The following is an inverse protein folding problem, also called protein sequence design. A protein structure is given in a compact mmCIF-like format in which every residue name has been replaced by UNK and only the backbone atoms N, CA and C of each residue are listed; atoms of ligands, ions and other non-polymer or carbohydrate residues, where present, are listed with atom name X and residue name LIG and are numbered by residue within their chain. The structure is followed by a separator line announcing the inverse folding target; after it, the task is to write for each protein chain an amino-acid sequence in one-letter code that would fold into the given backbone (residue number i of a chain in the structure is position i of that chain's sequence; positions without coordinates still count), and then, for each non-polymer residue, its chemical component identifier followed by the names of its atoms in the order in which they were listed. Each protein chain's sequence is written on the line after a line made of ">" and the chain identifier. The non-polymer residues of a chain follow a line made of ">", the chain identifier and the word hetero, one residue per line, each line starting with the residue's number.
data_IF_758890131269
#
_entry.id   IF_758890131269
#
_cell.length_a   1.000
_cell.length_b   1.000
_cell.length_c   1.000
_cell.angle_alpha   90.00
_cell.angle_beta   90.00
_cell.angle_gamma   90.00
#
_symmetry.space_group_name_H-M   'P 1'
#
loop_
_entity.id
_entity.type
_entity.pdbx_description
1 polymer ?
#
# COMPACT_ATOMS: atom_id res chain seq x y z
N UNK A 1 -9.51 -21.26 9.91
CA UNK A 1 -8.83 -20.50 8.83
C UNK A 1 -9.98 -19.06 8.36
N UNK A 2 -10.73 -19.91 7.33
CA UNK A 2 -12.03 -19.54 6.46
C UNK A 2 -12.86 -18.54 6.79
N UNK A 3 -13.43 -18.75 8.31
CA UNK A 3 -14.19 -18.22 9.34
C UNK A 3 -13.59 -17.46 10.13
N UNK A 4 -12.51 -16.86 10.63
CA UNK A 4 -11.35 -15.91 11.11
C UNK A 4 -11.19 -15.15 9.93
N UNK A 5 -10.77 -15.17 8.59
CA UNK A 5 -10.44 -14.10 7.60
C UNK A 5 -11.92 -13.61 7.11
N UNK A 6 -13.23 -14.86 6.83
CA UNK A 6 -14.33 -14.24 6.43
C UNK A 6 -14.54 -12.88 7.57
N UNK A 7 -14.71 -13.14 9.10
CA UNK A 7 -15.56 -12.46 10.55
C UNK A 7 -14.44 -11.00 9.80
N UNK A 8 -13.24 -11.16 9.95
CA UNK A 8 -11.60 -9.76 9.47
C UNK A 8 -12.17 -9.02 8.58
N UNK A 9 -12.25 -9.40 7.58
CA UNK A 9 -12.74 -8.91 6.15
C UNK A 9 -14.62 -8.64 6.37
N UNK A 10 -15.50 -9.17 6.84
CA UNK A 10 -16.96 -8.19 6.76
C UNK A 10 -16.07 -7.18 8.28
N UNK A 11 -16.10 -7.35 9.08
CA UNK A 11 -15.20 -6.20 10.21
C UNK A 11 -14.79 -5.15 9.44
N UNK A 12 -13.29 -5.39 8.55
CA UNK A 12 -13.31 -4.00 7.35
C UNK A 12 -14.37 -3.57 7.11
N UNK A 13 -14.89 -3.91 6.08
CA UNK A 13 -16.30 -3.20 5.41
C UNK A 13 -16.82 -2.45 6.52
N UNK A 14 -17.02 -2.96 7.87
CA UNK A 14 -17.78 -2.19 8.76
C UNK A 14 -16.63 -0.77 9.20
N UNK A 15 -15.30 -1.35 9.20
CA UNK A 15 -14.42 -0.20 9.54
C UNK A 15 -14.73 1.11 9.14
N UNK A 16 -14.98 2.18 9.98
CA UNK A 16 -15.28 3.77 9.51
C UNK A 16 -13.90 3.61 8.90
N UNK A 17 -12.73 3.53 9.05
CA UNK A 17 -11.37 3.91 8.90
C UNK A 17 -11.21 3.37 7.54
N UNK A 18 -11.58 1.94 6.88
CA UNK A 18 -11.81 1.70 5.84
C UNK A 18 -12.52 2.52 4.57
N UNK A 19 -14.08 2.91 5.20
CA UNK A 19 -14.75 3.54 4.24
C UNK A 19 -14.31 5.41 4.35
N UNK A 20 -13.75 6.10 5.12
CA UNK A 20 -13.29 7.30 5.49
C UNK A 20 -12.17 7.27 4.32
N UNK A 21 -11.30 6.17 4.37
CA UNK A 21 -9.78 5.85 3.42
C UNK A 21 -10.52 6.07 2.16
N UNK A 22 -11.30 5.14 1.36
CA UNK A 22 -12.17 5.18 0.80
C UNK A 22 -12.90 6.52 0.13
N UNK A 23 -13.60 7.16 0.64
CA UNK A 23 -14.08 8.39 0.32
C UNK A 23 -13.24 9.67 0.12
N UNK A 24 -11.81 9.65 1.63
CA UNK A 24 -11.00 10.47 0.99
C UNK A 24 -10.32 10.40 -0.02
N UNK A 25 -9.50 9.21 -0.80
CA UNK A 25 -9.23 8.69 -1.88
C UNK A 25 -10.02 8.88 -3.01
N UNK A 26 -11.22 8.89 -2.79
CA UNK A 26 -12.11 9.48 -4.21
C UNK A 26 -12.40 10.76 -4.48
N UNK A 27 -12.14 11.93 -3.18
CA UNK A 27 -12.42 13.05 -3.24
C UNK A 27 -10.69 13.29 -3.72
N UNK A 28 -9.95 12.99 -3.17
CA UNK A 28 -8.39 13.61 -3.94
C UNK A 28 -8.45 13.30 -5.57
N UNK A 29 -9.46 11.70 -6.06
CA UNK A 29 -9.07 11.05 -7.37
C UNK A 29 -9.95 12.49 -8.02
N UNK A 30 -10.86 12.81 -7.40
CA UNK A 30 -11.79 13.57 -8.50
C UNK A 30 -11.54 14.90 -8.75
N UNK A 31 -10.86 15.65 -7.16
CA UNK A 31 -10.49 16.74 -7.15
C UNK A 31 -9.29 16.97 -8.22
N UNK A 32 -8.29 15.95 -8.36
CA UNK A 32 -6.77 15.98 -9.15
C UNK A 32 -7.41 15.90 -11.06
N UNK A 33 -8.42 14.80 -10.62
CA UNK A 33 -9.27 15.02 -12.28
C UNK A 33 -9.56 16.42 -12.85
N UNK A 34 -10.25 16.93 -11.98
CA UNK A 34 -10.91 18.19 -11.95
C UNK A 34 -10.02 19.55 -12.48
N UNK A 35 -8.99 19.62 -11.58
CA UNK A 35 -7.45 20.23 -11.73
C UNK A 35 -6.96 19.82 -13.58
N UNK A 36 -6.92 18.85 -13.71
CA UNK A 36 -6.28 17.89 -14.64
C UNK A 36 -7.13 18.50 -15.69
N UNK A 37 -8.43 18.66 -15.86
CA UNK A 37 -8.86 19.23 -16.69
C UNK A 37 -8.78 20.64 -17.38
N UNK A 38 -8.96 21.07 -15.79
CA UNK A 38 -9.17 22.86 -16.14
C UNK A 38 -7.94 23.55 -16.48
N UNK A 39 -6.94 22.58 -16.11
CA UNK A 39 -5.70 23.08 -16.36
C UNK A 39 -4.86 22.08 -17.33
N UNK A 40 -4.97 21.56 -18.61
CA UNK A 40 -4.41 20.44 -19.37
C UNK A 40 -2.65 20.64 -19.41
N UNK A 41 -2.45 21.35 -19.53
CA UNK A 41 -1.05 22.31 -19.54
C UNK A 41 -0.25 22.64 -17.95
N UNK A 42 -1.04 22.27 -16.78
CA UNK A 42 -0.31 22.24 -15.85
C UNK A 42 0.92 21.07 -15.64
N UNK A 43 2.07 21.40 -15.44
CA UNK A 43 3.03 21.02 -15.78
C UNK A 43 3.11 19.98 -15.01
N UNK A 44 2.57 19.63 -13.45
CA UNK A 44 2.36 18.65 -12.80
C UNK A 44 2.00 16.82 -13.09
N UNK A 45 1.04 17.51 -14.44
CA UNK A 45 0.20 15.72 -14.01
C UNK A 45 1.18 15.47 -16.02
N UNK A 46 2.08 16.34 -16.48
CA UNK A 46 3.15 15.97 -17.29
C UNK A 46 4.33 15.44 -17.25
N UNK A 47 4.58 16.53 -15.73
CA UNK A 47 5.99 15.91 -15.30
C UNK A 47 6.13 14.72 -14.31
N UNK A 48 4.55 14.18 -13.97
CA UNK A 48 5.01 12.79 -12.89
C UNK A 48 4.40 12.11 -13.51
N UNK A 49 3.18 12.43 -14.49
CA UNK A 49 2.75 10.70 -15.42
C UNK A 49 2.70 10.84 -16.93
N UNK A 50 3.56 11.99 -17.57
CA UNK A 50 3.79 11.47 -18.80
C UNK A 50 2.37 12.38 -19.50
N UNK A 51 0.97 12.73 -18.68
CA UNK A 51 0.18 12.90 -18.96
C UNK A 51 -0.79 12.34 -18.64
N UNK A 52 -0.52 10.92 -18.19
CA UNK A 52 -1.23 9.48 -17.97
C UNK A 52 -2.34 9.77 -17.03
N UNK A 53 -3.57 10.30 -16.89
CA UNK A 53 -4.22 10.27 -15.10
C UNK A 53 -4.30 8.86 -14.48
N UNK A 54 -4.20 7.66 -15.44
CA UNK A 54 -4.33 6.88 -14.53
C UNK A 54 -3.27 6.29 -13.65
N UNK A 55 -2.29 6.64 -14.33
CA UNK A 55 -0.64 5.90 -13.82
C UNK A 55 -0.51 7.47 -12.31
N UNK A 56 -0.67 8.57 -12.99
CA UNK A 56 -0.93 9.81 -11.64
C UNK A 56 -1.61 8.97 -10.26
N UNK A 57 -2.98 8.64 -10.68
CA UNK A 57 -3.45 7.89 -9.50
C UNK A 57 -3.40 6.93 -8.81
N UNK A 58 -2.12 5.72 -9.83
CA UNK A 58 -1.61 4.80 -9.18
C UNK A 58 -0.21 5.04 -8.30
N UNK A 59 0.29 6.68 -8.46
CA UNK A 59 1.32 7.16 -7.78
C UNK A 59 1.15 7.31 -6.19
N UNK A 60 -0.22 7.91 -6.28
CA UNK A 60 -0.81 8.65 -5.27
C UNK A 60 -1.37 7.45 -4.30
N UNK A 61 -1.59 6.36 -4.77
CA UNK A 61 -2.26 5.10 -4.01
C UNK A 61 -0.73 4.55 -3.51
N UNK A 62 -0.04 4.40 -4.39
CA UNK A 62 1.17 3.25 -3.89
C UNK A 62 2.33 3.72 -3.36
N UNK A 63 2.74 5.15 -3.75
CA UNK A 63 4.17 6.20 -3.15
C UNK A 63 3.39 6.91 -1.64
N UNK A 64 2.58 7.16 -1.43
CA UNK A 64 2.38 8.15 -0.68
C UNK A 64 1.33 7.80 0.80
N UNK A 65 -0.29 7.86 -0.41
CA UNK A 65 -1.64 7.36 0.55
C UNK A 65 -1.41 5.38 1.41
N UNK A 66 -1.10 4.88 0.58
CA UNK A 66 -1.51 3.20 0.47
C UNK A 66 -0.98 3.04 1.14
N UNK A 67 0.71 3.00 1.38
CA UNK A 67 1.57 2.31 2.39
C UNK A 67 1.02 3.22 4.29
N UNK A 68 0.90 4.46 4.54
CA UNK A 68 0.05 4.79 5.34
C UNK A 68 -0.91 4.05 5.84
N UNK A 69 -1.73 3.84 5.03
CA UNK A 69 -3.40 3.32 4.81
C UNK A 69 -3.33 1.82 5.25
N UNK A 70 -2.63 1.10 4.91
CA UNK A 70 -1.80 -0.22 5.13
C UNK A 70 -1.42 -0.52 6.17
N UNK A 71 -0.52 0.81 6.66
CA UNK A 71 -0.28 0.57 8.19
C UNK A 71 -1.04 0.66 9.05
N UNK A 72 -1.80 1.91 8.73
CA UNK A 72 -3.37 1.95 9.83
C UNK A 72 -4.45 0.84 9.90
N UNK A 73 -4.49 0.45 9.07
CA UNK A 73 -5.19 -0.94 9.09
C UNK A 73 -4.38 -2.55 9.79
N UNK A 74 -3.14 -2.16 9.56
CA UNK A 74 -2.03 -3.38 10.03
C UNK A 74 -2.51 -3.10 11.94
N UNK A 75 -2.12 -1.81 12.34
CA UNK A 75 -2.29 -1.56 13.78
C UNK A 75 -3.71 -1.68 14.14
N UNK A 76 -4.75 -1.14 13.39
CA UNK A 76 -6.30 -1.83 13.85
C UNK A 76 -6.11 -3.08 14.03
N UNK A 77 -5.85 -3.78 13.27
CA UNK A 77 -6.00 -5.40 13.18
C UNK A 77 -5.50 -5.77 14.57
N UNK A 78 -4.13 -5.48 14.73
CA UNK A 78 -3.14 -6.06 15.93
C UNK A 78 -3.10 -5.35 16.83
N UNK A 79 -2.93 -4.16 17.05
CA UNK A 79 -2.58 -3.36 17.96
C UNK A 79 -3.74 -2.77 19.31
N UNK A 80 -4.90 -2.62 18.37
CA UNK A 80 -6.37 -2.44 18.78
C UNK A 80 -6.94 -3.51 19.31
N UNK A 81 -6.68 -4.83 18.87
CA UNK A 81 -7.13 -6.08 19.62
C UNK A 81 -6.36 -6.27 20.37
N UNK A 82 -4.56 -6.42 20.34
CA UNK A 82 -4.18 -6.40 21.96
C UNK A 82 -4.03 -5.13 22.73
N UNK A 83 -4.55 -3.87 22.49
CA UNK A 83 -4.44 -3.44 23.36
C UNK A 83 -6.07 -3.64 24.29
N UNK A 84 -7.28 -4.02 23.69
CA UNK A 84 -8.10 -4.56 23.83
C UNK A 84 -8.63 -5.94 24.84
N UNK A 85 -7.04 -6.35 25.02
CA UNK A 85 -7.33 -7.93 25.05
C UNK A 85 -7.91 -9.36 24.28
N UNK A 86 -8.08 -8.66 23.12
CA UNK A 86 -8.89 -9.77 22.06
C UNK A 86 -8.15 -10.27 21.15
N UNK A 87 -7.11 -10.03 21.50
CA UNK A 87 -5.67 -10.77 19.99
C UNK A 87 -5.43 -12.16 20.52
N UNK A 88 -5.81 -12.45 21.93
CA UNK A 88 -5.37 -13.99 22.46
C UNK A 88 -6.36 -14.93 21.95
N UNK A 89 -7.82 -14.27 21.61
CA UNK A 89 -9.12 -15.30 22.13
C UNK A 89 -8.99 -16.15 20.39
N UNK A 90 -8.26 -15.97 19.43
CA UNK A 90 -8.85 -16.85 18.45
C UNK A 90 -7.72 -18.11 18.64
N UNK A 91 -6.63 -17.74 19.66
CA UNK A 91 -5.88 -18.91 20.36
C UNK A 91 -6.49 -20.01 20.97
N UNK A 92 -7.47 -19.21 22.10
CA UNK A 92 -8.04 -19.76 22.55
C UNK A 92 -9.39 -20.59 22.01
N UNK A 93 -9.24 -20.64 20.97
CA UNK A 93 -10.31 -21.51 20.44
C UNK A 93 -9.83 -22.56 19.17
N UNK A 94 -8.45 -22.74 19.67
CA UNK A 94 -7.41 -23.60 19.10
C UNK A 94 -7.02 -23.51 17.76
N UNK A 95 -6.91 -21.60 17.39
CA UNK A 95 -6.29 -21.67 16.61
C UNK A 95 -4.31 -21.70 16.43
N UNK A 96 -3.54 -21.69 15.92
CA UNK A 96 -2.12 -21.72 16.17
C UNK A 96 -1.39 -20.39 16.35
N UNK A 97 -0.49 -19.70 16.53
CA UNK A 97 -0.24 -18.67 16.78
C UNK A 97 0.51 -18.30 14.98
N UNK A 98 0.74 -19.25 14.44
CA UNK A 98 1.45 -19.26 12.91
C UNK A 98 -0.07 -19.02 11.93
N UNK A 99 -1.39 -19.31 12.31
CA UNK A 99 -2.63 -19.65 11.69
C UNK A 99 -2.99 -18.18 11.50
N UNK A 100 -3.14 -17.46 12.86
CA UNK A 100 -3.01 -16.09 13.24
C UNK A 100 -2.16 -15.06 12.69
N UNK A 101 -1.34 -15.49 12.60
CA UNK A 101 -0.59 -14.21 11.49
C UNK A 101 -0.84 -14.34 9.98
N UNK A 102 -0.88 -15.82 9.98
CA UNK A 102 -1.37 -15.55 8.40
C UNK A 102 -2.81 -15.12 7.79
N UNK A 103 -3.47 -15.25 9.17
CA UNK A 103 -4.87 -14.32 8.55
C UNK A 103 -4.69 -12.80 8.80
N UNK A 104 -4.15 -12.34 9.51
CA UNK A 104 -3.58 -10.95 9.59
C UNK A 104 -3.30 -10.60 8.07
N UNK A 105 -2.33 -11.10 7.94
CA UNK A 105 -1.38 -11.22 6.57
C UNK A 105 -2.14 -11.47 4.87
N UNK A 106 -2.99 -12.29 5.19
CA UNK A 106 -4.34 -12.42 3.91
C UNK A 106 -5.26 -11.31 4.37
N UNK A 107 -5.47 -11.06 5.40
CA UNK A 107 -6.64 -9.78 5.79
C UNK A 107 -6.17 -8.55 4.93
N UNK A 108 -4.57 -7.88 5.11
CA UNK A 108 -4.12 -6.72 4.31
C UNK A 108 -4.01 -7.23 3.22
N UNK A 109 -3.09 -8.18 2.67
CA UNK A 109 -3.26 -8.43 1.43
C UNK A 109 -4.57 -8.73 0.27
N UNK A 110 -6.01 -9.00 1.29
CA UNK A 110 -6.92 -8.39 0.38
C UNK A 110 -7.28 -6.92 0.50
N UNK A 111 -7.32 -6.55 1.67
CA UNK A 111 -7.54 -5.56 1.48
C UNK A 111 -6.54 -4.46 0.34
N UNK A 112 -5.51 -4.14 0.71
CA UNK A 112 -4.38 -4.44 -0.19
C UNK A 112 -5.12 -4.09 -2.15
N UNK A 113 -5.48 -5.61 -2.45
CA UNK A 113 -5.75 -5.71 -3.98
C UNK A 113 -7.05 -5.26 -3.98
N UNK A 114 -7.81 -5.25 -3.05
CA UNK A 114 -9.39 -4.90 -3.38
C UNK A 114 -9.26 -3.20 -3.93
N UNK A 115 -8.68 -2.48 -2.74
CA UNK A 115 -8.28 -1.07 -2.84
C UNK A 115 -7.57 -0.24 -4.17
N UNK A 116 -6.53 -1.40 -4.30
CA UNK A 116 -5.49 -0.71 -5.62
C UNK A 116 -6.36 -0.76 -7.07
N UNK A 117 -7.04 -1.99 -6.83
CA UNK A 117 -8.30 -2.16 -7.77
C UNK A 117 -9.34 -0.96 -7.83
N UNK A 118 -10.01 -1.47 -6.97
CA UNK A 118 -11.08 -0.23 -6.75
C UNK A 118 -10.84 1.21 -7.14
N UNK A 119 -10.09 1.63 -6.75
CA UNK A 119 -9.57 2.90 -6.51
C UNK A 119 -9.19 3.15 -8.32
N UNK A 120 -8.09 2.34 -8.99
CA UNK A 120 -7.88 2.45 -10.42
C UNK A 120 -8.91 2.19 -11.16
N UNK A 121 -9.83 1.68 -10.55
CA UNK A 121 -11.05 1.50 -11.50
C UNK A 121 -12.21 2.95 -11.65
N UNK A 122 -12.06 3.40 -10.18
CA UNK A 122 -12.98 4.77 -9.82
C UNK A 122 -12.12 5.86 -10.74
N UNK A 123 -10.92 5.80 -10.94
CA UNK A 123 -9.83 6.85 -11.52
C UNK A 123 -10.17 6.53 -12.73
N UNK A 124 -10.11 5.30 -13.28
CA UNK A 124 -10.77 5.06 -14.76
C UNK A 124 -11.91 6.03 -15.59
N UNK A 125 -13.13 5.44 -14.25
CA UNK A 125 -14.54 5.83 -14.67
C UNK A 125 -14.65 7.27 -14.72
N UNK A 126 -13.71 8.38 -13.02
CA UNK A 126 -13.97 9.54 -13.08
C UNK A 126 -13.02 10.71 -14.37
N UNK A 127 -11.82 9.41 -14.70
CA UNK A 127 -11.46 10.36 -15.88
C UNK A 127 -12.07 10.30 -17.27
N UNK A 128 -12.59 8.54 -17.40
CA UNK A 128 -13.52 8.84 -18.34
C UNK A 128 -14.64 10.22 -19.05
N UNK A 129 -15.50 9.79 -17.57
CA UNK A 129 -16.57 11.14 -17.69
C UNK A 129 -16.32 12.18 -17.76
N UNK A 130 -14.45 13.08 -17.16
CA UNK A 130 -14.78 14.28 -17.41
C UNK A 130 -13.78 14.38 -18.72
N UNK A 131 -12.61 13.89 -18.85
CA UNK A 131 -11.53 14.25 -20.04
C UNK A 131 -12.29 12.89 -21.32
N UNK A 132 -13.26 12.19 -21.52
CA UNK A 132 -13.48 11.55 -22.50
C UNK A 132 -12.55 10.25 -22.21
N UNK A 133 -13.21 8.75 -22.80
CA UNK A 133 -12.44 7.58 -22.97
C UNK A 133 -11.56 7.62 -23.30
N UNK A 134 -11.26 8.33 -24.70
CA UNK A 134 -10.08 8.33 -25.55
C UNK A 134 -8.95 8.37 -24.57
N UNK A 135 -8.84 9.02 -23.95
CA UNK A 135 -8.21 10.02 -23.59
C UNK A 135 -7.10 9.00 -21.93
N UNK A 136 -8.27 8.37 -21.30
CA UNK A 136 -8.06 7.35 -20.62
C UNK A 136 -7.26 5.86 -21.29
N UNK A 137 -7.52 5.78 -22.55
CA UNK A 137 -6.89 4.73 -23.23
C UNK A 137 -5.61 4.76 -23.40
N UNK A 138 -5.69 6.33 -23.85
CA UNK A 138 -3.71 6.31 -24.09
C UNK A 138 -3.04 6.16 -22.70
N UNK A 139 -2.39 4.66 -22.84
CA UNK A 139 -1.84 4.18 -21.79
C UNK A 139 -1.82 3.06 -20.84
N UNK A 140 -3.12 2.68 -21.22
CA UNK A 140 -3.95 1.56 -20.27
C UNK A 140 -3.10 0.55 -20.05
N UNK A 141 -2.40 -0.06 -21.22
CA UNK A 141 -1.37 -1.08 -20.88
C UNK A 141 0.09 -0.61 -19.96
N UNK A 142 0.30 0.33 -20.27
CA UNK A 142 1.33 1.24 -19.14
C UNK A 142 0.88 1.05 -17.79
N UNK A 143 -0.21 1.34 -17.88
CA UNK A 143 -1.03 1.95 -16.39
C UNK A 143 -0.89 0.09 -15.82
N UNK A 144 -1.70 -0.88 -16.72
CA UNK A 144 -2.18 -2.38 -15.85
C UNK A 144 -0.63 -2.74 -15.87
N UNK A 145 0.94 -2.31 -16.82
CA UNK A 145 1.99 -3.01 -16.16
C UNK A 145 2.06 -2.51 -15.00
N UNK A 146 2.39 -1.34 -14.69
CA UNK A 146 2.51 -0.64 -13.43
C UNK A 146 1.92 -0.76 -12.03
N UNK A 147 0.37 -1.37 -12.03
CA UNK A 147 -0.25 -1.77 -10.94
C UNK A 147 0.23 -3.25 -10.84
N UNK A 148 0.86 -3.64 -11.83
CA UNK A 148 1.04 -5.56 -11.23
C UNK A 148 2.37 -5.50 -10.24
N UNK A 149 3.51 -4.14 -11.28
CA UNK A 149 4.68 -4.03 -10.71
C UNK A 149 4.79 -3.40 -9.28
N UNK A 150 3.85 -2.64 -9.15
CA UNK A 150 3.74 -2.22 -7.83
C UNK A 150 2.74 -2.76 -7.00
N UNK A 151 2.01 -3.80 -6.93
CA UNK A 151 1.82 -4.67 -6.24
C UNK A 151 2.64 -5.38 -5.40
N UNK A 152 4.22 -5.70 -5.49
CA UNK A 152 5.42 -6.29 -4.90
C UNK A 152 5.66 -5.75 -3.91
N UNK A 153 6.57 -4.17 -4.31
CA UNK A 153 6.77 -3.78 -3.14
C UNK A 153 5.55 -3.24 -2.11
N UNK A 154 4.46 -2.90 -2.84
CA UNK A 154 3.82 -3.01 -1.59
C UNK A 154 3.24 -4.04 -0.40
N UNK A 155 2.86 -5.22 -1.34
CA UNK A 155 3.05 -6.25 -0.77
C UNK A 155 3.91 -6.22 0.64
N UNK A 156 5.10 -6.43 0.44
CA UNK A 156 6.39 -6.16 1.34
C UNK A 156 6.04 -5.24 2.33
N UNK A 157 5.12 -3.91 2.02
CA UNK A 157 5.01 -2.90 3.01
C UNK A 157 4.25 -3.65 3.80
N UNK A 158 2.85 -3.75 3.14
CA UNK A 158 1.86 -4.65 4.35
C UNK A 158 2.87 -5.66 4.93
N UNK A 159 3.77 -6.78 4.84
CA UNK A 159 4.32 -7.35 5.42
C UNK A 159 5.14 -7.05 6.77
N UNK A 160 5.67 -5.73 6.17
CA UNK A 160 6.94 -4.76 7.13
C UNK A 160 5.63 -4.16 8.33
N UNK A 161 4.85 -3.67 7.96
CA UNK A 161 3.73 -3.08 8.81
C UNK A 161 2.76 -4.27 9.29
N UNK A 162 2.52 -5.50 9.24
CA UNK A 162 2.46 -6.48 10.40
C UNK A 162 3.58 -6.83 11.07
N UNK A 163 4.72 -6.53 10.61
CA UNK A 163 5.70 -7.41 11.56
C UNK A 163 6.06 -5.69 12.48
N UNK A 164 6.00 -4.26 12.19
CA UNK A 164 5.78 -3.43 13.40
C UNK A 164 5.22 -3.27 14.39
N UNK A 165 3.61 -3.55 13.92
CA UNK A 165 2.68 -4.07 14.52
C UNK A 165 3.11 -5.50 15.87
N UNK A 166 3.98 -6.39 15.29
CA UNK A 166 3.99 -7.55 16.67
C UNK A 166 5.25 -6.71 17.70
N UNK A 167 6.14 -5.73 17.42
CA UNK A 167 6.63 -5.26 17.86
C UNK A 167 6.18 -3.75 18.64
N UNK A 168 5.55 -3.43 18.11
CA UNK A 168 4.71 -2.43 18.98
C UNK A 168 3.30 -2.67 19.89
N UNK A 169 3.15 -1.52 20.67
CA UNK A 169 1.87 -1.77 21.78
C UNK A 169 0.74 -1.08 21.17
N UNK A 170 0.80 -0.42 21.05
CA UNK A 170 -0.30 0.58 20.71
C UNK A 170 -0.37 1.02 19.11
N UNK A 171 -1.72 1.47 18.92
CA UNK A 171 -1.43 2.34 17.14
C UNK A 171 -0.41 3.64 17.27
N UNK A 172 -0.99 4.39 18.35
CA UNK A 172 -0.31 5.85 18.23
C UNK A 172 1.65 5.53 17.90
N UNK A 173 1.66 4.36 18.52
CA UNK A 173 3.39 4.33 18.50
C UNK A 173 4.19 3.56 16.79
N UNK A 174 3.05 2.82 16.61
CA UNK A 174 3.14 2.70 15.10
C UNK A 174 2.93 3.37 14.13
N UNK A 175 2.36 4.28 14.26
CA UNK A 175 2.00 5.27 13.71
C UNK A 175 2.61 5.78 13.64
N UNK A 176 3.78 6.68 14.43
CA UNK A 176 4.27 7.64 14.63
C UNK A 176 5.80 6.68 13.96
N UNK A 177 6.19 5.51 14.50
CA UNK A 177 7.22 5.18 13.81
C UNK A 177 7.08 5.21 11.97
N UNK A 178 5.88 4.61 11.26
CA UNK A 178 5.94 4.19 10.12
C UNK A 178 5.54 5.59 9.48
N UNK A 179 5.74 6.24 10.04
CA UNK A 179 4.93 7.88 9.19
C UNK A 179 6.62 8.58 9.54
N UNK A 180 7.15 8.03 10.19
CA UNK A 180 8.98 8.56 10.40
C UNK A 180 9.53 7.88 9.43
N UNK A 181 9.37 6.51 9.30
CA UNK A 181 10.12 6.09 8.22
C UNK A 181 9.71 5.86 7.03
N UNK A 182 8.33 6.18 6.59
CA UNK A 182 7.75 6.59 5.38
C UNK A 182 8.30 8.13 4.72
N UNK A 183 8.37 9.38 5.94
CA UNK A 183 9.07 10.87 5.56
C UNK A 183 10.60 10.47 5.36
N UNK A 184 11.05 9.82 6.21
CA UNK A 184 12.50 9.57 5.90
C UNK A 184 12.67 9.01 4.35
N UNK A 185 12.02 8.27 4.38
CA UNK A 185 12.03 7.19 2.60
C UNK A 185 12.36 8.17 1.41
N UNK A 186 11.07 8.97 1.84
CA UNK A 186 10.90 10.49 0.36
C UNK A 186 12.09 11.14 0.46
N UNK A 187 12.58 11.71 1.56
CA UNK A 187 13.30 12.56 1.58
C UNK A 187 14.31 12.19 1.38
N UNK A 188 15.12 11.09 1.66
CA UNK A 188 16.21 10.20 1.14
C UNK A 188 16.17 10.16 -0.70
N UNK A 189 15.34 9.36 -0.78
CA UNK A 189 14.55 9.35 -2.20
C UNK A 189 14.78 10.51 -3.06
N UNK A 190 14.48 11.55 -2.31
CA UNK A 190 14.37 12.89 -3.37
C UNK A 190 15.63 13.54 -3.32
N UNK A 191 16.60 13.11 -2.47
CA UNK A 191 18.16 13.18 -2.49
C UNK A 191 19.08 12.74 -2.90
N UNK A 192 19.12 11.57 -2.70
CA UNK A 192 19.92 10.28 -2.97
C UNK A 192 19.30 8.68 -3.78
N UNK A 193 18.37 9.11 -5.27
CA UNK A 193 17.72 8.20 -5.71
C UNK A 193 18.53 7.19 -5.97
N UNK A 194 19.90 7.82 -6.26
CA UNK A 194 20.56 6.14 -7.17
C UNK A 194 21.50 5.67 -6.02
N UNK A 195 21.38 6.39 -4.71
CA UNK A 195 21.73 5.46 -3.72
C UNK A 195 21.27 4.60 -3.40
N UNK A 196 19.86 5.10 -2.41
CA UNK A 196 18.71 4.21 -2.11
C UNK A 196 18.45 3.07 -3.06
N UNK A 197 18.17 3.60 -4.40
CA UNK A 197 17.37 1.94 -5.26
C UNK A 197 18.71 1.30 -5.04
N UNK A 198 19.44 0.92 -4.63
CA UNK A 198 20.48 -0.13 -4.45
C UNK A 198 20.08 -1.20 -3.46
N UNK A 199 19.58 -0.45 -2.20
CA UNK A 199 19.67 -1.16 -0.91
C UNK A 199 17.70 -1.28 -0.81
N UNK A 200 16.96 0.02 -0.57
CA UNK A 200 15.72 0.05 -0.26
C UNK A 200 14.59 -0.70 -0.88
N UNK A 201 13.86 -1.32 -0.56
CA UNK A 201 12.73 -1.59 -1.35
C UNK A 201 11.56 -0.85 -1.40
N UNK A 202 11.43 0.26 -0.58
CA UNK A 202 10.47 1.40 -0.39
C UNK A 202 10.85 2.43 -2.00
N UNK A 203 12.14 2.49 -2.51
CA UNK A 203 12.52 3.21 -3.49
C UNK A 203 11.36 2.56 -4.50
N UNK A 204 10.89 1.72 -4.97
CA UNK A 204 10.73 1.01 -5.68
C UNK A 204 9.21 0.64 -5.58
N UNK A 205 8.16 1.40 -4.69
CA UNK A 205 7.14 1.88 -4.65
C UNK A 205 6.75 3.19 -5.42
N UNK A 206 7.88 4.30 -5.12
CA UNK A 206 8.21 5.38 -6.48
C UNK A 206 8.19 4.59 -7.47
N UNK A 207 9.25 3.26 -7.88
CA UNK A 207 9.84 3.62 -8.95
C UNK A 207 8.82 3.05 -9.87
N UNK A 208 8.32 1.81 -9.19
CA UNK A 208 7.20 0.94 -10.16
C UNK A 208 5.76 2.24 -10.61
N UNK A 209 5.99 3.32 -9.66
CA UNK A 209 4.49 3.91 -9.72
C UNK A 209 5.06 4.87 -11.08
N UNK A 210 5.66 5.01 -11.54
CA UNK A 210 6.55 6.04 -12.46
C UNK A 210 6.44 7.55 -11.88
N UNK A 211 6.37 7.45 -10.34
CA UNK A 211 6.97 8.69 -10.05
C UNK A 211 8.17 9.57 -10.55
N UNK A 212 7.12 10.92 -10.72
CA UNK A 212 8.19 11.95 -11.43
C UNK A 212 8.57 11.42 -13.37
N UNK A 213 7.66 10.59 -13.55
CA UNK A 213 7.33 10.74 -14.72
C UNK A 213 8.25 9.67 -15.91
N UNK A 214 9.47 9.18 -15.02
CA UNK A 214 10.59 8.62 -15.76
C UNK A 214 10.26 7.39 -15.44
N UNK A 215 10.44 6.58 -16.92
CA UNK A 215 10.27 4.90 -17.30
C UNK A 215 11.11 4.34 -16.37
N UNK A 216 11.09 3.35 -16.01
CA UNK A 216 12.28 2.75 -15.55
C UNK A 216 12.78 1.67 -15.97
N UNK A 217 14.05 2.09 -16.02
CA UNK A 217 14.97 0.98 -17.01
C UNK A 217 14.94 -0.30 -16.84
N UNK A 218 14.75 -0.89 -17.86
CA UNK A 218 14.30 -2.64 -17.72
C UNK A 218 15.39 -3.19 -17.11
N UNK A 219 16.60 -3.00 -16.58
CA UNK A 219 17.75 -3.08 -15.52
C UNK A 219 17.48 -3.10 -14.68
N UNK A 220 16.72 -2.51 -14.12
CA UNK A 220 16.19 -1.97 -12.76
C UNK A 220 14.76 -2.99 -12.10
N UNK A 221 14.04 -3.62 -13.07
CA UNK A 221 12.92 -4.26 -13.13
C UNK A 221 13.33 -5.51 -12.00
N UNK A 222 14.59 -6.35 -12.28
CA UNK A 222 14.90 -7.36 -11.66
C UNK A 222 15.36 -7.09 -9.89
N UNK A 223 15.74 -5.72 -9.90
CA UNK A 223 16.35 -5.55 -8.77
C UNK A 223 15.39 -5.49 -7.93
N UNK A 224 14.33 -3.95 -7.95
CA UNK A 224 13.34 -3.94 -7.77
C UNK A 224 12.46 -4.96 -6.96
N UNK A 225 12.09 -6.02 -7.96
CA UNK A 225 11.17 -7.41 -7.95
C UNK A 225 12.46 -8.02 -6.61
N UNK A 226 13.56 -8.44 -6.85
CA UNK A 226 14.09 -9.53 -5.84
C UNK A 226 14.32 -8.46 -4.73
N UNK A 227 14.98 -7.23 -4.82
CA UNK A 227 15.11 -6.40 -3.34
C UNK A 227 13.63 -6.81 -2.64
N UNK A 228 12.21 -6.56 -3.48
CA UNK A 228 10.89 -6.15 -2.28
C UNK A 228 10.86 -7.78 -1.99
N UNK A 229 10.95 -9.08 -2.47
CA UNK A 229 11.11 -10.55 -2.45
C UNK A 229 12.11 -10.56 -1.39
N UNK A 230 13.27 -10.15 -0.99
CA UNK A 230 14.13 -10.63 -0.36
C UNK A 230 13.71 -9.57 1.09
N UNK A 231 13.52 -8.60 1.65
CA UNK A 231 12.84 -8.09 2.23
C UNK A 231 11.38 -8.55 2.70
N UNK A 232 10.77 -8.90 2.11
CA UNK A 232 9.34 -9.69 2.18
C UNK A 232 9.47 -10.59 3.10
N UNK A 233 10.34 -11.68 2.64
CA UNK A 233 10.96 -12.74 3.17
C UNK A 233 11.69 -12.55 4.52
N UNK A 234 12.22 -11.84 4.78
CA UNK A 234 13.04 -11.47 5.74
C UNK A 234 11.76 -10.93 7.25
N UNK A 235 11.43 -9.70 6.36
CA UNK A 235 9.95 -9.70 7.33
C UNK A 235 9.07 -10.40 7.87
N UNK A 236 8.70 -11.48 7.20
CA UNK A 236 8.00 -12.57 7.21
C UNK A 236 8.53 -13.39 8.08
N UNK A 237 9.96 -13.81 8.14
CA UNK A 237 10.52 -14.42 9.13
C UNK A 237 10.93 -14.25 10.81
N UNK A 238 10.89 -13.21 10.64
CA UNK A 238 11.09 -11.70 11.68
C UNK A 238 9.80 -12.10 12.43
N UNK A 239 8.60 -12.07 11.61
CA UNK A 239 7.14 -11.58 11.68
C UNK A 239 6.64 -13.29 12.82
N UNK A 240 6.96 -14.42 11.86
CA UNK A 240 7.08 -15.30 12.64
C UNK A 240 7.56 -16.17 13.85
N UNK A 241 9.01 -15.49 13.91
CA UNK A 241 9.92 -15.65 15.17
C UNK A 241 9.23 -15.28 16.26
N UNK A 242 8.41 -13.70 15.81
CA UNK A 242 8.24 -12.82 17.31
C UNK A 242 6.98 -13.68 17.17
N UNK A 243 6.08 -14.04 17.09
CA UNK A 243 4.42 -14.17 16.99
C UNK A 243 4.95 -15.79 18.04
N UNK A 244 5.44 -16.41 17.19
CA UNK A 244 5.96 -17.50 18.51
C UNK A 244 6.14 -17.07 19.64
N UNK A 245 7.07 -16.06 19.85
CA UNK A 245 8.04 -16.15 21.33
C UNK A 245 7.02 -15.28 22.21
N UNK A 246 5.93 -14.43 21.61
CA UNK A 246 4.77 -13.84 22.25
C UNK A 246 4.10 -14.66 23.38
N UNK A 247 4.40 -14.33 24.84
CA UNK A 247 3.52 -14.43 25.75
C UNK A 247 2.59 -13.98 25.63
N UNK A 248 1.15 -14.73 25.85
CA UNK A 248 -0.26 -13.59 26.03
C UNK A 248 -1.00 -14.09 27.25
#
# INVERSE_FOLDING_TARGET
>A
MSRLLRFQLVQALRQKAFVLYLLAYAVIITSECLSFRQNPQNDFAKAYAGGKFLIYSLQLQAALIGPLFFLLLAAFAINLEKTAGTFHLPLLNGLSKKQLLHSKLLYLVILMISSVLLMSLFAFFVSGLLNGFDFVLLGINQALGNILLTLVPLLTTCIAAVLLCLYTKNVALTMGIGLLLLLVDNLVNQFMAGFVSKFSFLFYNYAFSLYNGRPLPAKELPRGIGLSIGYGLLFYFLALRRIQTMEY
#
